data_IF_944118466971
#
_entry.id   IF_944118466971
#
_cell.length_a   1.000
_cell.length_b   1.000
_cell.length_c   1.000
_cell.angle_alpha   90.00
_cell.angle_beta   90.00
_cell.angle_gamma   90.00
#
_symmetry.space_group_name_H-M   'P 1'
#
loop_
_entity.id
_entity.type
_entity.pdbx_description
1 polymer ?
#
# COMPACT_ATOMS: atom_id res chain seq x y z
N UNK A 1 -1.53 -9.36 -19.06
CA UNK A 1 0.16 -9.29 -19.65
C UNK A 1 1.00 -7.57 -19.25
N UNK A 2 0.47 -6.34 -19.44
CA UNK A 2 0.95 -5.31 -18.89
C UNK A 2 1.58 -5.20 -17.62
N UNK A 3 1.01 -5.67 -16.80
CA UNK A 3 1.57 -5.53 -15.34
C UNK A 3 3.08 -6.37 -15.24
N UNK A 4 3.33 -7.48 -15.65
CA UNK A 4 4.89 -7.91 -16.15
C UNK A 4 5.62 -7.06 -16.88
N UNK A 5 5.09 -6.68 -18.15
CA UNK A 5 5.91 -5.55 -18.74
C UNK A 5 6.78 -4.50 -18.26
N UNK A 6 5.82 -3.96 -17.03
CA UNK A 6 6.02 -2.51 -16.43
C UNK A 6 7.21 -3.33 -15.55
N UNK A 7 6.75 -4.36 -14.99
CA UNK A 7 8.10 -4.78 -14.01
C UNK A 7 9.24 -5.31 -14.57
N UNK A 8 9.05 -5.53 -15.58
CA UNK A 8 10.78 -5.86 -16.51
C UNK A 8 10.89 -4.67 -17.29
N UNK A 9 10.07 -3.20 -16.98
CA UNK A 9 10.93 -2.09 -17.56
C UNK A 9 12.00 -1.86 -16.86
N UNK A 10 12.85 -1.03 -17.76
CA UNK A 10 14.66 -0.57 -17.10
C UNK A 10 14.31 0.17 -15.44
N UNK A 11 13.67 1.08 -16.01
CA UNK A 11 13.10 2.08 -14.62
C UNK A 11 12.81 1.37 -13.19
N UNK A 12 11.87 0.04 -13.63
CA UNK A 12 11.75 -0.92 -12.26
C UNK A 12 12.63 -1.39 -12.15
N UNK A 13 12.99 -1.95 -12.84
CA UNK A 13 14.54 -2.71 -12.17
C UNK A 13 15.73 -1.92 -11.21
N UNK A 14 15.74 -0.64 -12.15
CA UNK A 14 16.76 0.30 -11.27
C UNK A 14 16.38 0.34 -10.36
N UNK A 15 15.18 0.54 -10.03
CA UNK A 15 14.56 1.12 -8.56
C UNK A 15 14.83 0.08 -8.04
N UNK A 16 14.28 -0.96 -8.05
CA UNK A 16 15.02 -2.20 -7.40
C UNK A 16 15.73 -3.20 -7.60
N UNK A 17 17.08 -3.14 -7.75
CA UNK A 17 17.65 -4.72 -8.11
C UNK A 17 17.05 -5.40 -7.44
N UNK A 18 16.84 -5.55 -6.06
CA UNK A 18 17.21 -6.72 -5.24
C UNK A 18 15.53 -7.12 -5.53
N UNK A 19 15.00 -7.15 -6.12
CA UNK A 19 13.40 -7.14 -6.40
C UNK A 19 13.68 -8.62 -7.45
N UNK A 20 13.11 -9.47 -7.29
CA UNK A 20 12.55 -10.76 -7.68
C UNK A 20 11.77 -10.95 -8.57
N UNK A 21 11.48 -11.24 -9.76
CA UNK A 21 9.94 -11.44 -10.58
C UNK A 21 10.57 -12.86 -10.63
N UNK A 22 9.08 -13.73 -10.40
CA UNK A 22 9.08 -15.35 -10.74
C UNK A 22 7.40 -15.12 -11.61
N UNK A 23 7.12 -15.88 -12.97
CA UNK A 23 6.92 -16.08 -12.90
C UNK A 23 5.92 -17.33 -13.41
N UNK A 24 4.62 -18.22 -13.14
CA UNK A 24 4.50 -19.48 -12.82
C UNK A 24 2.84 -19.52 -13.69
N UNK A 25 3.00 -20.59 -15.05
CA UNK A 25 2.06 -20.85 -15.51
C UNK A 25 1.46 -21.82 -15.46
N UNK A 26 0.28 -21.68 -15.36
CA UNK A 26 -1.01 -23.01 -14.21
C UNK A 26 -1.85 -23.18 -15.53
N UNK A 27 -1.96 -24.13 -15.68
CA UNK A 27 -3.21 -25.32 -16.09
C UNK A 27 -4.44 -25.74 -15.71
N UNK A 28 -4.43 -25.23 -14.17
CA UNK A 28 -5.47 -25.29 -13.22
C UNK A 28 -6.62 -23.82 -13.59
N UNK A 29 -7.80 -24.26 -13.55
CA UNK A 29 -8.85 -23.51 -13.71
C UNK A 29 -9.12 -22.02 -12.44
N UNK A 30 -8.11 -22.19 -11.66
CA UNK A 30 -8.25 -20.82 -10.90
C UNK A 30 -7.72 -19.54 -11.15
N UNK A 31 -8.27 -17.99 -11.26
CA UNK A 31 -8.04 -16.67 -12.07
C UNK A 31 -6.48 -16.65 -11.63
N UNK A 32 -6.11 -15.64 -12.55
CA UNK A 32 -4.82 -15.13 -12.59
C UNK A 32 -4.51 -14.67 -11.27
N UNK A 33 -3.42 -14.83 -10.48
CA UNK A 33 -3.24 -14.23 -9.60
C UNK A 33 -1.68 -13.46 -9.13
N UNK A 34 -1.39 -12.21 -8.39
CA UNK A 34 -0.22 -11.58 -8.63
C UNK A 34 0.32 -11.95 -6.73
N UNK A 35 1.11 -12.47 -6.72
CA UNK A 35 1.80 -12.73 -5.10
C UNK A 35 2.75 -11.06 -5.22
N UNK A 36 2.52 -10.93 -4.06
CA UNK A 36 4.02 -9.81 -3.83
C UNK A 36 4.65 -10.43 -2.52
N UNK A 37 5.87 -10.25 -2.07
CA UNK A 37 6.51 -10.58 -0.78
C UNK A 37 7.00 -9.41 -0.77
N UNK A 38 7.01 -8.15 0.61
CA UNK A 38 7.25 -6.77 0.90
C UNK A 38 9.00 -7.28 1.50
N UNK A 39 10.14 -6.93 2.22
CA UNK A 39 11.18 -6.19 2.88
C UNK A 39 10.86 -6.98 3.97
N UNK A 40 9.98 -6.59 4.75
CA UNK A 40 9.17 -6.77 5.98
C UNK A 40 8.77 -8.52 6.13
N UNK A 41 8.40 -9.00 4.89
CA UNK A 41 8.05 -10.54 5.09
C UNK A 41 6.76 -10.58 4.71
N UNK A 42 5.98 -9.09 4.66
CA UNK A 42 4.14 -9.37 4.62
C UNK A 42 3.73 -9.88 3.25
N UNK A 43 3.17 -10.60 2.77
CA UNK A 43 3.05 -11.29 1.67
C UNK A 43 0.83 -10.67 1.31
N UNK A 44 1.10 -10.35 0.00
CA UNK A 44 -0.06 -10.14 -0.83
C UNK A 44 -0.72 -10.29 -1.67
N UNK A 45 -1.61 -10.86 -1.74
CA UNK A 45 -2.40 -11.76 -2.88
C UNK A 45 -3.55 -10.91 -3.52
N UNK A 46 -3.14 -10.43 -4.73
CA UNK A 46 -4.51 -9.69 -5.70
C UNK A 46 -4.68 -10.38 -6.96
N UNK A 47 -6.00 -10.04 -6.79
CA UNK A 47 -7.02 -10.73 -7.99
C UNK A 47 -6.63 -10.00 -9.31
N UNK A 48 -5.82 -10.72 -10.61
CA UNK A 48 -5.14 -10.06 -11.28
C UNK A 48 -6.78 -10.04 -12.91
N UNK A 49 -8.13 -10.80 -12.26
CA UNK A 49 -8.43 -11.34 -13.23
C UNK A 49 -9.30 -9.84 -14.02
N UNK A 50 -9.65 -8.68 -12.47
CA UNK A 50 -10.45 -7.60 -12.32
C UNK A 50 -9.77 -6.36 -12.35
N UNK A 51 -8.54 -6.71 -11.59
CA UNK A 51 -7.38 -5.57 -11.59
C UNK A 51 -6.62 -4.52 -12.41
N UNK A 52 -6.84 -3.52 -12.71
CA UNK A 52 -6.12 -3.00 -13.65
C UNK A 52 -4.31 -3.02 -13.14
N UNK A 53 -3.55 -3.14 -14.89
CA UNK A 53 -1.89 -2.92 -14.28
C UNK A 53 -1.85 -1.88 -13.26
N UNK A 54 -2.36 -0.77 -13.46
CA UNK A 54 -1.72 0.57 -12.99
C UNK A 54 -2.60 0.48 -11.64
N UNK A 55 -4.00 -0.11 -11.75
CA UNK A 55 -3.95 0.10 -9.65
C UNK A 55 -3.63 -1.21 -9.03
N UNK A 56 -2.83 -2.41 -10.06
CA UNK A 56 -2.19 -3.54 -9.25
C UNK A 56 -0.70 -2.24 -8.61
N UNK A 57 -0.23 -1.79 -9.51
CA UNK A 57 1.22 -1.29 -9.04
C UNK A 57 0.94 0.14 -7.77
N UNK A 58 -0.38 0.48 -8.01
CA UNK A 58 -0.54 1.85 -6.87
C UNK A 58 -0.43 0.91 -5.74
N UNK A 59 -1.53 -0.07 -5.84
CA UNK A 59 -1.48 -1.06 -4.24
C UNK A 59 -0.39 -1.11 -3.80
N UNK A 60 0.54 -1.88 -4.42
CA UNK A 60 2.21 -2.44 -4.47
C UNK A 60 2.60 -1.30 -3.86
N UNK A 61 3.13 0.01 -3.98
CA UNK A 61 3.78 1.22 -3.98
C UNK A 61 3.16 1.80 -2.73
N UNK A 62 1.92 1.89 -2.39
CA UNK A 62 0.85 2.14 -1.36
C UNK A 62 1.50 1.59 -0.24
N UNK A 63 1.19 -0.13 -0.70
CA UNK A 63 1.47 -0.95 0.89
C UNK A 63 2.99 -0.67 1.24
N UNK A 64 3.49 -0.97 -0.03
CA UNK A 64 5.09 -0.80 0.30
C UNK A 64 5.50 0.51 1.31
N UNK A 65 5.11 1.84 0.76
CA UNK A 65 5.35 3.16 1.63
C UNK A 65 4.52 3.13 3.15
N UNK A 66 3.61 2.31 3.10
CA UNK A 66 2.54 2.23 4.45
C UNK A 66 4.10 1.48 5.44
N UNK A 67 4.27 0.29 4.91
CA UNK A 67 5.24 -0.81 5.92
C UNK A 67 6.58 0.20 6.11
N UNK A 68 6.70 0.80 4.94
CA UNK A 68 8.47 1.38 5.08
C UNK A 68 8.52 2.59 6.27
N UNK A 69 6.79 3.44 6.08
CA UNK A 69 6.18 4.77 7.36
C UNK A 69 6.40 3.54 8.77
N UNK A 70 5.86 2.52 8.92
CA UNK A 70 5.60 1.95 10.43
C UNK A 70 7.03 1.45 10.90
N UNK A 71 7.88 1.18 9.92
CA UNK A 71 9.02 0.88 10.27
C UNK A 71 9.92 1.93 10.44
N UNK A 72 9.69 2.90 10.02
CA UNK A 72 10.56 4.38 10.87
C UNK A 72 9.98 4.76 12.04
N UNK A 73 8.81 4.26 12.45
CA UNK A 73 7.88 4.73 13.49
C UNK A 73 8.56 3.84 14.53
N UNK A 74 8.33 2.69 14.21
CA UNK A 74 8.71 1.51 14.86
C UNK A 74 10.42 1.70 14.66
N UNK A 75 11.41 1.95 14.61
CA UNK A 75 12.92 2.50 14.88
C UNK A 75 13.02 3.80 15.93
N UNK A 76 11.93 4.69 15.70
CA UNK A 76 11.93 6.08 16.23
C UNK A 76 11.72 5.10 18.10
N UNK A 77 10.99 4.07 18.09
CA UNK A 77 10.25 3.86 19.57
C UNK A 77 8.98 4.55 19.43
N UNK A 78 8.32 5.26 18.43
CA UNK A 78 7.37 5.43 18.43
C UNK A 78 5.89 4.58 18.10
N UNK A 79 4.91 4.87 18.00
CA UNK A 79 3.57 4.11 18.67
C UNK A 79 3.23 4.18 16.77
N UNK A 80 2.50 3.17 15.84
CA UNK A 80 2.19 3.55 14.87
C UNK A 80 0.89 2.74 14.87
N UNK A 81 0.03 2.81 13.87
CA UNK A 81 -0.86 4.33 13.53
C UNK A 81 -0.28 5.28 14.63
N UNK A 82 -0.13 6.56 14.17
CA UNK A 82 0.64 7.71 15.11
C UNK A 82 -1.65 8.15 15.62
N UNK A 83 -1.74 7.81 16.88
CA UNK A 83 -3.28 7.97 17.27
C UNK A 83 -3.00 9.54 18.27
N UNK A 84 -3.53 11.05 17.22
CA UNK A 84 -3.55 12.20 18.10
C UNK A 84 -4.93 11.82 19.02
N UNK A 85 -4.36 12.14 20.36
CA UNK A 85 -5.17 12.53 21.24
C UNK A 85 -6.60 13.76 21.24
N UNK A 86 -7.64 13.26 21.75
CA UNK A 86 -9.10 14.43 21.65
C UNK A 86 -9.03 15.30 21.97
N UNK A 87 -8.37 15.62 22.91
CA UNK A 87 -7.51 17.49 23.96
C UNK A 87 -6.69 18.31 22.74
N UNK A 88 -6.02 17.69 21.81
CA UNK A 88 -5.35 18.27 20.71
C UNK A 88 -5.94 18.83 19.99
N UNK A 89 -6.57 17.65 19.55
CA UNK A 89 -8.09 18.04 18.08
C UNK A 89 -8.50 19.25 18.74
N UNK A 90 -8.96 19.61 19.79
CA UNK A 90 -9.85 20.99 20.58
C UNK A 90 -9.56 22.02 20.60
N UNK A 91 -7.89 21.65 21.04
CA UNK A 91 -7.10 23.13 20.86
C UNK A 91 -6.97 23.86 20.12
N UNK A 92 -7.46 24.97 20.14
CA UNK A 92 -7.35 26.07 18.63
C UNK A 92 -5.97 26.80 18.66
N UNK A 93 -5.03 26.58 17.66
CA UNK A 93 -3.97 27.00 17.65
C UNK A 93 -3.98 28.55 17.07
N UNK A 94 -3.65 29.32 17.25
CA UNK A 94 -3.33 30.80 16.58
C UNK A 94 -2.68 30.87 15.59
N UNK A 95 -3.57 31.05 14.63
CA UNK A 95 -2.33 31.38 13.29
C UNK A 95 -3.00 29.94 12.22
N UNK A 96 -3.47 29.23 12.62
CA UNK A 96 -3.77 27.76 11.53
C UNK A 96 -5.72 27.92 11.19
N UNK A 97 -5.77 28.88 9.93
CA UNK A 97 -7.21 28.85 9.34
C UNK A 97 -7.63 27.59 9.46
N UNK A 98 -9.15 27.58 10.00
CA UNK A 98 -10.03 26.24 10.25
C UNK A 98 -10.23 25.52 9.28
N UNK A 99 -10.09 24.46 9.17
CA UNK A 99 -10.02 23.53 7.59
C UNK A 99 -11.34 22.84 7.72
N UNK A 100 -12.57 23.35 7.11
CA UNK A 100 -13.41 22.23 7.13
C UNK A 100 -13.40 20.62 6.78
N UNK A 101 -13.20 19.99 7.99
CA UNK A 101 -13.02 18.89 8.20
C UNK A 101 -14.40 18.10 7.48
N UNK A 102 -14.04 17.36 6.58
CA UNK A 102 -15.04 16.34 5.74
C UNK A 102 -15.11 15.28 6.30
N UNK A 103 -16.25 14.92 7.15
CA UNK A 103 -16.42 13.97 8.00
C UNK A 103 -16.61 12.46 7.09
N UNK A 104 -16.10 11.91 6.79
CA UNK A 104 -15.52 10.73 6.34
C UNK A 104 -16.43 9.83 6.92
N UNK A 105 -17.94 9.55 7.24
CA UNK A 105 -18.30 8.17 7.60
C UNK A 105 -17.67 7.04 7.04
N UNK A 106 -17.22 5.93 8.02
CA UNK A 106 -16.61 4.55 7.86
C UNK A 106 -18.09 4.29 7.80
N UNK A 107 -18.75 4.19 7.11
CA UNK A 107 -19.77 2.76 6.65
C UNK A 107 -19.45 1.57 6.34
N UNK A 108 -19.50 0.89 7.89
CA UNK A 108 -19.17 -0.68 8.07
C UNK A 108 -20.46 -1.01 7.19
N UNK A 109 -20.07 -1.60 5.60
CA UNK A 109 -20.93 -2.48 5.36
C UNK A 109 -20.93 -3.77 6.04
N UNK A 110 -21.69 -4.29 6.81
CA UNK A 110 -22.30 -5.31 7.06
C UNK A 110 -23.15 -5.86 6.40
N UNK A 111 -22.87 -6.89 5.01
CA UNK A 111 -24.12 -8.05 4.78
C UNK A 111 -23.42 -8.74 4.16
#
# INVERSE_FOLDING_TARGET
MEFLAQCNARKAKESNPACQLIVKRRTDDQPPQIKVTFVNGVEEVIDATSTSAQTIRQMILDKGQMLETEQMFREAGESWPVVIPEEELQKSYPGIKPRKVVEKKIEEKKK
#
